data_IF_632231284373
#
_entry.id   IF_632231284373
#
_cell.length_a   1.000
_cell.length_b   1.000
_cell.length_c   1.000
_cell.angle_alpha   90.00
_cell.angle_beta   90.00
_cell.angle_gamma   90.00
#
_symmetry.space_group_name_H-M   'P 1'
#
loop_
_entity.id
_entity.type
_entity.pdbx_description
1 polymer ?
#
# COMPACT_ATOMS: atom_id res chain seq x y z
N UNK A 1 -2.87 -28.96 -26.41
CA UNK A 1 -2.27 -29.43 -25.42
C UNK A 1 -3.34 -29.74 -24.35
N UNK A 2 -3.31 -30.92 -24.00
CA UNK A 2 -4.28 -31.57 -23.37
C UNK A 2 -4.55 -30.84 -21.77
N UNK A 3 -5.83 -30.77 -21.76
CA UNK A 3 -5.96 -29.89 -20.37
C UNK A 3 -5.62 -30.66 -19.41
N UNK A 4 -4.87 -29.74 -17.93
CA UNK A 4 -4.60 -30.30 -16.99
C UNK A 4 -5.82 -30.28 -16.19
N UNK A 5 -5.90 -31.72 -16.11
CA UNK A 5 -7.07 -31.91 -14.66
C UNK A 5 -5.85 -32.49 -13.54
N UNK A 6 -6.25 -31.28 -12.62
CA UNK A 6 -5.57 -31.89 -11.51
C UNK A 6 -5.84 -33.38 -10.59
N UNK A 7 -5.27 -34.11 -10.32
CA UNK A 7 -4.98 -35.32 -9.79
C UNK A 7 -5.49 -35.38 -8.72
N UNK A 8 -6.67 -36.10 -8.87
CA UNK A 8 -7.61 -36.89 -7.76
C UNK A 8 -6.80 -37.45 -6.24
N UNK A 9 -6.31 -36.43 -5.61
CA UNK A 9 -5.98 -37.04 -4.29
C UNK A 9 -7.31 -37.45 -3.51
N UNK A 10 -7.46 -38.49 -2.47
CA UNK A 10 -7.71 -39.12 -1.75
C UNK A 10 -9.04 -38.76 -1.09
N UNK A 11 -8.95 -37.59 -0.66
CA UNK A 11 -10.33 -36.35 -0.29
C UNK A 11 -10.97 -35.31 -0.73
N UNK A 12 -11.21 -36.15 -2.27
CA UNK A 12 -11.87 -35.29 -3.24
C UNK A 12 -12.98 -34.64 -2.97
N UNK A 13 -13.55 -33.77 -2.16
CA UNK A 13 -14.63 -33.03 -1.68
C UNK A 13 -14.99 -31.83 -3.13
N UNK A 14 -16.36 -31.48 -2.87
CA UNK A 14 -16.30 -30.43 -4.12
C UNK A 14 -15.38 -29.45 -3.28
N UNK A 15 -15.60 -29.14 -2.36
CA UNK A 15 -14.99 -28.08 -1.39
C UNK A 15 -13.82 -27.81 -1.97
N UNK A 16 -12.57 -28.79 -1.32
CA UNK A 16 -11.43 -29.15 -1.93
C UNK A 16 -10.84 -28.91 -3.85
N UNK A 17 -11.94 -29.31 -4.03
CA UNK A 17 -11.87 -28.89 -6.05
C UNK A 17 -12.51 -27.59 -6.04
N UNK A 18 -13.36 -26.85 -5.57
CA UNK A 18 -12.91 -25.35 -5.98
C UNK A 18 -11.79 -24.62 -5.46
N UNK A 19 -11.20 -24.76 -4.33
CA UNK A 19 -9.86 -24.59 -3.83
C UNK A 19 -8.95 -24.53 -4.69
N UNK A 20 -8.99 -25.58 -5.30
CA UNK A 20 -7.96 -26.27 -6.67
C UNK A 20 -7.86 -25.40 -7.51
N UNK A 21 -9.29 -25.07 -7.97
CA UNK A 21 -9.52 -24.07 -9.45
C UNK A 21 -9.26 -23.09 -9.25
N UNK A 22 -9.84 -22.22 -7.52
CA UNK A 22 -8.76 -20.73 -7.40
C UNK A 22 -7.60 -21.12 -7.16
N UNK A 23 -6.92 -22.15 -6.70
CA UNK A 23 -5.31 -21.56 -6.74
C UNK A 23 -5.36 -21.71 -8.04
N UNK A 24 -5.55 -22.73 -9.00
CA UNK A 24 -5.30 -22.76 -10.25
C UNK A 24 -5.15 -21.40 -11.54
N UNK A 25 -6.49 -20.41 -11.00
CA UNK A 25 -7.03 -19.46 -11.48
C UNK A 25 -5.65 -18.24 -11.04
N UNK A 26 -5.39 -18.33 -10.40
CA UNK A 26 -4.45 -17.49 -9.38
C UNK A 26 -3.18 -17.32 -9.76
N UNK A 27 -2.72 -18.60 -10.59
CA UNK A 27 -1.72 -19.08 -11.21
C UNK A 27 -1.61 -18.14 -12.31
N UNK A 28 -2.68 -19.12 -12.99
CA UNK A 28 -3.01 -18.28 -13.99
C UNK A 28 -2.84 -16.65 -14.37
N UNK A 29 -3.58 -16.14 -13.53
CA UNK A 29 -3.16 -14.29 -13.50
C UNK A 29 -1.82 -13.82 -13.44
N UNK A 30 -0.75 -14.64 -12.23
CA UNK A 30 0.42 -14.82 -12.97
C UNK A 30 0.77 -14.57 -14.02
N UNK A 31 0.44 -15.51 -14.37
CA UNK A 31 1.05 -16.48 -15.82
C UNK A 31 0.54 -15.28 -16.84
N UNK A 32 -0.52 -14.97 -16.49
CA UNK A 32 -1.29 -13.22 -17.78
C UNK A 32 -0.54 -12.15 -17.44
N UNK A 33 -0.20 -11.77 -16.21
CA UNK A 33 0.55 -10.70 -16.12
C UNK A 33 2.11 -11.05 -16.28
N UNK A 34 2.26 -11.63 -16.20
CA UNK A 34 3.89 -12.42 -16.94
C UNK A 34 4.17 -12.03 -18.74
N UNK A 35 3.22 -12.15 -19.57
CA UNK A 35 2.97 -12.19 -20.71
C UNK A 35 2.37 -10.97 -21.26
N UNK A 36 1.63 -10.52 -20.46
CA UNK A 36 0.80 -9.20 -21.24
C UNK A 36 2.05 -8.19 -21.87
N UNK A 37 2.66 -8.30 -21.57
CA UNK A 37 3.94 -7.40 -22.56
C UNK A 37 4.53 -7.73 -23.76
N UNK A 38 4.40 -9.51 -23.64
CA UNK A 38 5.09 -10.05 -24.48
C UNK A 38 4.63 -11.10 -25.67
N UNK A 39 3.51 -11.77 -25.27
CA UNK A 39 2.71 -12.79 -25.93
C UNK A 39 1.50 -12.07 -25.04
N UNK A 40 0.29 -11.34 -26.39
CA UNK A 40 -1.41 -11.20 -25.48
C UNK A 40 -2.04 -12.24 -26.18
N UNK A 41 -1.04 -12.93 -26.41
CA UNK A 41 -2.39 -14.70 -27.09
C UNK A 41 -2.32 -15.56 -25.51
N UNK A 42 -1.37 -15.65 -24.94
CA UNK A 42 -0.89 -16.64 -24.04
C UNK A 42 -1.76 -15.78 -22.91
N UNK A 43 -1.44 -14.16 -22.47
CA UNK A 43 -2.23 -13.62 -21.44
C UNK A 43 -3.57 -13.81 -21.53
N UNK A 44 -4.04 -13.71 -23.05
CA UNK A 44 -5.78 -13.62 -22.62
C UNK A 44 -6.03 -15.20 -22.84
N UNK A 45 -5.68 -16.26 -23.32
CA UNK A 45 -5.65 -17.11 -22.53
C UNK A 45 -5.68 -17.59 -21.18
N UNK A 46 -4.88 -17.03 -20.81
CA UNK A 46 -4.56 -17.50 -19.36
C UNK A 46 -5.86 -16.86 -18.32
N UNK A 47 -6.34 -15.39 -18.61
CA UNK A 47 -7.07 -15.14 -17.93
C UNK A 47 -8.95 -15.36 -18.02
N UNK A 48 -8.67 -16.15 -19.25
CA UNK A 48 -9.97 -16.60 -19.39
C UNK A 48 -10.04 -17.89 -19.30
N UNK A 49 -9.13 -18.71 -19.19
CA UNK A 49 -9.07 -20.05 -18.46
C UNK A 49 -9.25 -19.67 -17.17
N UNK A 50 -8.41 -18.74 -16.44
CA UNK A 50 -8.72 -17.99 -14.93
C UNK A 50 -10.43 -17.79 -14.38
N UNK A 51 -10.44 -17.32 -15.43
CA UNK A 51 -12.38 -16.90 -15.35
C UNK A 51 -13.57 -17.72 -15.28
N UNK A 52 -13.09 -18.88 -16.17
CA UNK A 52 -13.88 -20.14 -16.39
C UNK A 52 -13.18 -21.40 -14.90
N UNK A 53 -12.47 -20.91 -14.57
CA UNK A 53 -12.20 -21.73 -12.69
C UNK A 53 -12.62 -21.32 -11.65
N UNK A 54 -12.75 -20.08 -11.88
CA UNK A 54 -13.41 -19.15 -10.85
C UNK A 54 -15.20 -19.42 -10.89
N UNK A 55 -15.69 -19.35 -12.04
CA UNK A 55 -16.95 -19.46 -12.33
C UNK A 55 -17.64 -21.48 -11.81
N UNK A 56 -16.23 -22.36 -12.53
CA UNK A 56 -16.50 -23.58 -12.13
C UNK A 56 -16.30 -23.85 -10.48
N UNK A 57 -16.00 -23.38 -9.98
CA UNK A 57 -15.23 -23.13 -8.28
C UNK A 57 -16.98 -22.86 -7.85
N UNK A 58 -17.88 -21.52 -8.15
CA UNK A 58 -18.57 -20.94 -7.69
C UNK A 58 -19.69 -21.74 -7.64
N UNK A 59 -19.75 -22.17 -9.27
CA UNK A 59 -21.08 -23.38 -9.79
C UNK A 59 -21.15 -24.61 -8.27
N UNK A 60 -19.96 -24.89 -7.56
CA UNK A 60 -19.56 -25.89 -6.72
C UNK A 60 -19.82 -25.61 -5.11
N UNK A 61 -19.72 -24.62 -4.72
CA UNK A 61 -19.61 -23.79 -3.50
C UNK A 61 -20.87 -23.57 -3.00
N UNK A 62 -21.79 -23.63 -2.18
CA UNK A 62 -22.33 -23.17 -1.44
C UNK A 62 -22.11 -21.56 -1.26
N UNK A 63 -23.48 -20.57 -1.02
CA UNK A 63 -23.34 -19.63 -0.75
C UNK A 63 -23.04 -19.14 0.55
N UNK A 64 -23.14 -20.14 1.40
CA UNK A 64 -22.86 -19.89 2.96
C UNK A 64 -21.15 -20.56 3.50
N UNK A 65 -20.52 -21.12 2.29
CA UNK A 65 -19.74 -21.35 2.20
C UNK A 65 -18.51 -20.50 2.53
N UNK A 66 -17.22 -20.26 3.60
CA UNK A 66 -16.39 -19.36 3.84
C UNK A 66 -15.21 -18.59 2.38
N UNK A 67 -14.96 -19.80 1.54
CA UNK A 67 -14.36 -19.99 0.68
C UNK A 67 -15.07 -19.18 -0.34
N UNK A 68 -16.86 -19.15 -0.51
CA UNK A 68 -17.52 -18.29 -1.68
C UNK A 68 -17.17 -17.36 -2.17
N UNK A 69 -16.93 -16.16 -0.73
CA UNK A 69 -16.50 -14.73 -0.83
C UNK A 69 -15.20 -14.84 -1.57
N UNK A 70 -14.17 -14.95 -1.66
CA UNK A 70 -13.13 -15.30 -1.62
C UNK A 70 -12.94 -15.62 -3.31
N UNK A 71 -13.11 -16.44 -3.72
CA UNK A 71 -13.50 -17.37 -5.31
C UNK A 71 -14.21 -16.07 -6.13
N UNK A 72 -15.63 -15.49 -5.33
CA UNK A 72 -16.11 -14.17 -6.18
C UNK A 72 -15.14 -13.02 -6.19
N UNK A 73 -14.57 -12.56 -5.01
CA UNK A 73 -13.74 -11.63 -5.59
C UNK A 73 -12.38 -11.59 -6.28
N UNK A 74 -12.14 -12.78 -6.61
CA UNK A 74 -11.20 -13.46 -7.48
C UNK A 74 -11.77 -13.55 -8.73
N UNK A 75 -12.50 -14.35 -8.92
CA UNK A 75 -13.49 -14.07 -10.06
C UNK A 75 -13.70 -12.82 -11.04
N UNK A 76 -14.30 -11.84 -9.85
CA UNK A 76 -14.47 -10.40 -10.32
C UNK A 76 -13.09 -9.70 -10.57
N UNK A 77 -12.48 -9.74 -10.13
CA UNK A 77 -10.97 -9.02 -10.13
C UNK A 77 -10.50 -9.76 -11.31
N UNK A 78 -10.41 -11.17 -11.83
CA UNK A 78 -10.33 -11.65 -13.18
C UNK A 78 -10.96 -10.93 -14.11
N UNK A 79 -12.23 -10.83 -14.22
CA UNK A 79 -13.15 -10.08 -14.75
C UNK A 79 -12.56 -8.49 -15.71
N UNK A 80 -12.11 -7.56 -14.16
CA UNK A 80 -11.63 -6.55 -14.41
C UNK A 80 -10.30 -6.72 -15.08
N UNK A 81 -9.64 -7.88 -14.95
CA UNK A 81 -8.13 -7.69 -15.45
C UNK A 81 -8.42 -7.97 -17.40
N UNK A 82 -9.40 -8.88 -17.32
CA UNK A 82 -9.77 -8.78 -18.92
C UNK A 82 -10.39 -8.00 -19.76
N UNK A 83 -11.26 -6.80 -18.61
CA UNK A 83 -11.59 -5.60 -19.39
C UNK A 83 -10.56 -4.63 -20.03
N UNK A 84 -9.24 -4.51 -19.01
CA UNK A 84 -8.16 -3.63 -19.25
C UNK A 84 -7.37 -4.41 -20.17
N UNK A 85 -7.25 -5.47 -20.49
CA UNK A 85 -6.68 -6.35 -21.36
C UNK A 85 -7.21 -5.99 -23.27
N UNK A 86 -8.59 -6.52 -23.35
CA UNK A 86 -9.16 -6.29 -24.29
C UNK A 86 -9.65 -4.87 -24.69
N UNK A 87 -9.90 -3.96 -23.51
CA UNK A 87 -10.82 -2.44 -23.47
C UNK A 87 -11.82 -2.74 -23.76
N UNK A 88 -12.42 -3.91 -23.29
CA UNK A 88 -13.87 -4.18 -23.36
C UNK A 88 -14.58 -3.86 -21.96
N UNK A 89 -15.57 -2.90 -22.01
CA UNK A 89 -16.48 -2.61 -20.53
C UNK A 89 -17.17 -3.89 -20.27
N UNK A 90 -17.68 -4.74 -21.16
CA UNK A 90 -18.32 -5.56 -21.33
C UNK A 90 -17.91 -6.43 -20.30
N UNK A 91 -16.50 -7.00 -19.65
CA UNK A 91 -16.28 -7.35 -19.03
C UNK A 91 -15.74 -6.80 -17.36
N UNK A 92 -15.81 -6.00 -17.41
CA UNK A 92 -16.37 -5.03 -15.58
C UNK A 92 -17.52 -5.32 -15.57
N UNK A 93 -18.58 -5.14 -16.28
CA UNK A 93 -19.76 -5.37 -16.06
C UNK A 93 -20.09 -6.53 -15.67
N UNK A 94 -20.10 -7.76 -16.16
CA UNK A 94 -20.05 -9.11 -15.79
C UNK A 94 -19.54 -9.31 -14.72
N UNK A 95 -18.35 -8.61 -14.25
CA UNK A 95 -17.20 -8.54 -12.93
C UNK A 95 -18.36 -8.45 -12.26
N UNK A 96 -19.05 -6.83 -11.85
CA UNK A 96 -19.90 -6.42 -11.27
C UNK A 96 -21.66 -6.93 -11.04
N UNK A 97 -21.42 -7.62 -11.88
CA UNK A 97 -23.13 -7.92 -12.24
C UNK A 97 -22.90 -9.59 -10.73
N UNK A 98 -22.01 -10.00 -10.97
CA UNK A 98 -21.40 -11.16 -10.42
C UNK A 98 -21.69 -10.77 -9.09
N UNK A 99 -20.57 -9.68 -8.48
CA UNK A 99 -20.51 -9.42 -7.34
C UNK A 99 -22.30 -8.71 -6.87
N UNK A 100 -22.95 -8.09 -7.56
CA UNK A 100 -24.47 -7.89 -7.23
C UNK A 100 -24.98 -9.10 -6.96
N UNK A 101 -25.41 -9.99 -7.41
CA UNK A 101 -25.70 -11.12 -7.57
C UNK A 101 -25.48 -12.15 -6.20
N UNK A 102 -24.46 -11.71 -5.45
CA UNK A 102 -23.55 -12.26 -4.18
C UNK A 102 -24.74 -11.28 -3.16
N UNK A 103 -24.67 -9.77 -3.54
CA UNK A 103 -25.00 -8.83 -2.56
C UNK A 103 -26.62 -9.35 -2.11
N UNK A 104 -27.26 -9.86 -3.20
CA UNK A 104 -29.15 -10.46 -3.06
C UNK A 104 -28.99 -11.14 -2.56
N UNK A 105 -27.88 -12.38 -2.13
CA UNK A 105 -28.28 -13.36 -1.64
C UNK A 105 -28.39 -13.33 -0.12
N UNK A 106 -29.03 -13.90 0.38
CA UNK A 106 -29.33 -14.05 2.24
C UNK A 106 -28.53 -14.76 2.58
N UNK A 107 -27.24 -14.62 2.58
CA UNK A 107 -25.94 -15.54 2.99
C UNK A 107 -25.62 -14.87 4.17
N UNK A 108 -25.74 -15.40 5.45
CA UNK A 108 -25.29 -15.17 6.84
C UNK A 108 -23.43 -14.70 6.76
N UNK A 109 -22.79 -15.51 5.67
CA UNK A 109 -21.22 -16.07 5.92
C UNK A 109 -20.42 -14.99 5.05
N UNK A 110 -21.05 -14.05 4.14
CA UNK A 110 -20.83 -12.93 3.30
C UNK A 110 -20.08 -12.01 4.01
N UNK A 111 -18.69 -11.73 4.07
CA UNK A 111 -18.55 -10.30 4.51
C UNK A 111 -19.02 -9.13 3.84
N UNK A 112 -20.11 -8.34 3.60
CA UNK A 112 -20.75 -6.98 3.06
C UNK A 112 -19.80 -5.82 2.92
N UNK A 113 -18.88 -6.50 3.45
CA UNK A 113 -18.02 -4.47 3.80
C UNK A 113 -17.03 -5.30 2.38
N UNK A 114 -16.40 -6.41 2.77
CA UNK A 114 -15.07 -6.76 1.70
C UNK A 114 -15.95 -6.97 0.20
N UNK A 115 -17.30 -7.03 -0.01
CA UNK A 115 -18.12 -7.57 -1.21
C UNK A 115 -18.13 -6.53 -1.53
N UNK A 116 -18.58 -5.19 -0.91
CA UNK A 116 -18.49 -3.67 -1.45
C UNK A 116 -17.25 -3.19 -1.70
N UNK A 117 -15.98 -3.56 -1.23
CA UNK A 117 -14.82 -3.14 -1.32
C UNK A 117 -14.02 -3.71 -2.64
N UNK A 118 -14.80 -4.68 -3.24
CA UNK A 118 -14.55 -5.41 -4.20
C UNK A 118 -14.92 -5.01 -5.64
N UNK A 119 -16.08 -4.09 -5.07
CA UNK A 119 -17.30 -3.71 -6.46
C UNK A 119 -16.74 -2.39 -6.37
N UNK A 120 -16.31 -1.41 -5.27
CA UNK A 120 -15.02 -0.34 -5.70
C UNK A 120 -13.97 -0.45 -6.61
N UNK A 121 -13.17 -1.51 -6.35
CA UNK A 121 -11.86 -1.71 -7.25
C UNK A 121 -12.12 -1.85 -8.50
N UNK A 122 -13.48 -3.02 -8.77
CA UNK A 122 -14.50 -2.61 -10.01
C UNK A 122 -14.00 -1.65 -10.99
N UNK A 123 -15.45 -1.17 -9.98
CA UNK A 123 -15.88 0.72 -10.67
C UNK A 123 -14.77 1.80 -10.82
N UNK A 124 -14.32 1.50 -9.95
CA UNK A 124 -12.74 2.70 -9.95
C UNK A 124 -11.65 2.00 -11.37
N UNK A 125 -11.41 0.69 -11.84
CA UNK A 125 -11.28 0.75 -12.97
C UNK A 125 -11.70 0.64 -14.36
N UNK A 126 -13.68 0.55 -14.42
CA UNK A 126 -14.28 1.39 -15.30
C UNK A 126 -14.41 2.43 -15.21
N UNK A 127 -14.22 3.47 -14.36
CA UNK A 127 -14.14 4.89 -13.92
C UNK A 127 -12.68 5.37 -15.13
N UNK A 128 -11.58 4.43 -14.53
CA UNK A 128 -10.19 5.27 -15.52
C UNK A 128 -10.42 4.96 -16.90
N UNK A 129 -11.03 3.60 -16.84
CA UNK A 129 -11.32 3.11 -18.63
C UNK A 129 -11.94 4.59 -19.58
N UNK A 130 -13.18 4.74 -18.65
CA UNK A 130 -14.37 5.71 -19.29
C UNK A 130 -13.94 7.28 -19.38
N UNK A 131 -13.21 7.56 -18.31
CA UNK A 131 -12.68 8.75 -18.36
C UNK A 131 -12.23 9.45 -19.29
N UNK A 132 -11.38 9.18 -20.03
CA UNK A 132 -11.24 9.46 -21.67
C UNK A 132 -12.06 10.08 -22.67
N UNK A 133 -13.23 9.10 -22.63
CA UNK A 133 -14.14 9.08 -23.96
C UNK A 133 -15.23 9.07 -23.85
N UNK A 134 -15.84 9.26 -22.55
CA UNK A 134 -16.95 9.02 -22.14
C UNK A 134 -17.15 9.43 -20.36
N UNK A 135 -17.45 10.72 -20.24
CA UNK A 135 -17.10 11.59 -19.35
C UNK A 135 -18.71 11.34 -18.18
N UNK A 136 -19.68 10.95 -18.83
CA UNK A 136 -20.73 11.12 -18.11
C UNK A 136 -20.85 9.44 -17.68
N UNK A 137 -20.61 8.87 -18.13
CA UNK A 137 -20.43 7.05 -18.22
C UNK A 137 -19.49 7.11 -16.89
N UNK A 138 -18.13 7.36 -17.46
CA UNK A 138 -16.95 7.23 -16.06
C UNK A 138 -17.47 7.89 -14.79
N UNK A 139 -18.28 9.39 -14.91
CA UNK A 139 -18.38 10.25 -13.49
C UNK A 139 -19.90 9.45 -12.62
N UNK A 140 -20.60 8.38 -13.78
CA UNK A 140 -21.68 7.64 -12.81
C UNK A 140 -20.99 6.15 -12.24
N UNK A 141 -19.66 5.82 -12.88
CA UNK A 141 -19.18 4.67 -12.17
C UNK A 141 -18.80 4.87 -10.97
N UNK A 142 -18.07 6.21 -11.32
CA UNK A 142 -17.51 7.01 -9.79
C UNK A 142 -18.11 7.12 -8.90
N UNK A 143 -19.88 7.73 -9.35
CA UNK A 143 -20.78 7.76 -8.06
C UNK A 143 -21.11 6.56 -7.50
N UNK A 144 -21.15 5.72 -8.25
CA UNK A 144 -21.40 4.28 -8.28
C UNK A 144 -20.72 3.46 -6.54
N UNK A 145 -19.23 3.97 -7.48
CA UNK A 145 -17.93 3.65 -6.28
C UNK A 145 -17.86 4.29 -4.79
N UNK A 146 -18.58 5.94 -4.95
CA UNK A 146 -18.21 6.29 -3.34
C UNK A 146 -19.33 5.73 -2.89
N UNK A 147 -20.80 5.60 -3.26
CA UNK A 147 -21.91 4.98 -2.80
C UNK A 147 -21.38 3.88 -2.19
N UNK A 148 -20.65 2.29 -2.85
CA UNK A 148 -19.91 1.34 -2.29
C UNK A 148 -19.37 1.31 -1.46
N UNK A 149 -18.10 2.66 -1.34
CA UNK A 149 -17.23 2.72 -0.76
C UNK A 149 -17.78 3.18 0.91
N UNK A 150 -18.78 4.31 0.79
CA UNK A 150 -19.36 4.46 2.20
C UNK A 150 -20.24 3.52 2.76
N UNK A 151 -21.13 2.49 2.04
CA UNK A 151 -21.48 1.38 2.69
C UNK A 151 -20.44 0.27 3.71
N UNK A 152 -19.04 0.48 2.40
CA UNK A 152 -18.34 -0.67 3.33
C UNK A 152 -17.69 -0.05 4.30
N UNK A 153 -17.33 0.95 4.78
CA UNK A 153 -17.07 1.39 5.95
C UNK A 153 -18.02 1.81 6.81
N UNK A 154 -19.29 1.73 6.72
CA UNK A 154 -20.17 1.54 7.85
C UNK A 154 -20.78 0.23 8.30
N UNK A 155 -20.14 -0.97 7.06
CA UNK A 155 -20.13 -2.05 7.84
C UNK A 155 -19.30 -2.40 8.11
N UNK A 156 -17.73 -1.96 8.37
CA UNK A 156 -16.65 -2.42 8.69
C UNK A 156 -17.03 -2.41 10.68
N UNK A 157 -16.44 -3.22 10.98
CA UNK A 157 -16.06 -3.45 12.73
C UNK A 157 -14.72 -2.72 13.58
N UNK A 158 -15.37 -1.70 14.36
CA UNK A 158 -13.92 -1.62 14.97
C UNK A 158 -13.13 -2.72 15.22
N UNK A 159 -11.64 -1.70 14.89
CA UNK A 159 -9.90 -2.94 14.82
C UNK A 159 -10.31 -3.21 13.52
N UNK A 160 -11.21 -3.29 12.84
CA UNK A 160 -10.93 -3.93 11.16
C UNK A 160 -10.12 -3.73 10.08
N UNK A 161 -8.96 -4.38 10.06
CA UNK A 161 -7.74 -4.02 9.50
C UNK A 161 -8.07 -3.44 8.10
N UNK A 162 -8.94 -3.45 7.38
CA UNK A 162 -9.12 -3.04 6.02
C UNK A 162 -9.89 -2.04 6.37
N UNK A 163 -10.40 -1.41 7.07
CA UNK A 163 -10.73 -0.08 7.49
C UNK A 163 -10.66 0.91 6.81
N UNK A 164 -9.31 1.00 7.05
CA UNK A 164 -8.59 2.36 6.79
C UNK A 164 -7.89 2.24 4.94
N UNK A 165 -7.99 1.23 3.99
CA UNK A 165 -7.68 1.03 2.84
C UNK A 165 -9.21 1.29 2.06
N UNK A 166 -9.96 0.69 2.92
CA UNK A 166 -11.79 1.54 2.40
C UNK A 166 -12.30 3.06 2.25
N UNK A 167 -11.42 3.53 3.67
CA UNK A 167 -11.41 4.80 3.47
C UNK A 167 -10.52 5.89 3.29
N UNK A 168 -9.53 5.18 2.79
CA UNK A 168 -8.40 5.96 1.63
C UNK A 168 -9.02 5.18 -0.19
N UNK A 169 -9.83 4.27 -0.10
CA UNK A 169 -10.37 4.51 -2.08
C UNK A 169 -11.63 5.58 -1.21
N UNK A 170 -12.56 5.34 -0.85
CA UNK A 170 -13.32 6.50 -0.59
C UNK A 170 -12.86 7.71 -1.55
N UNK A 171 -12.05 8.20 0.13
CA UNK A 171 -11.00 9.36 -0.58
C UNK A 171 -10.39 9.61 -1.39
N UNK A 172 -9.99 8.57 -1.89
CA UNK A 172 -9.98 8.87 -3.67
C UNK A 172 -10.82 9.01 -4.76
N UNK A 173 -11.81 8.60 -4.70
CA UNK A 173 -12.99 8.65 -5.29
C UNK A 173 -13.56 9.73 -5.49
N UNK A 174 -13.96 10.23 -4.32
CA UNK A 174 -14.11 11.88 -3.93
C UNK A 174 -13.11 13.03 -4.80
N UNK A 175 -11.85 12.66 -4.25
CA UNK A 175 -11.14 13.74 -4.88
C UNK A 175 -11.01 13.61 -6.39
N UNK A 176 -11.07 12.17 -6.89
CA UNK A 176 -11.33 12.06 -8.31
C UNK A 176 -12.97 12.92 -8.59
N UNK A 177 -13.63 12.74 -8.63
CA UNK A 177 -15.22 13.66 -8.54
C UNK A 177 -14.73 15.15 -8.24
N UNK A 178 -14.59 15.54 -7.65
CA UNK A 178 -14.17 17.18 -7.12
C UNK A 178 -12.99 17.79 -8.59
N UNK A 179 -12.32 16.99 -8.70
CA UNK A 179 -11.15 17.13 -9.93
C UNK A 179 -11.67 17.26 -11.10
N UNK A 180 -12.97 16.53 -11.42
CA UNK A 180 -14.12 16.65 -12.43
C UNK A 180 -15.34 17.21 -12.63
N UNK A 181 -15.82 17.86 -11.44
CA UNK A 181 -16.81 18.21 -11.36
C UNK A 181 -16.64 19.94 -10.30
N UNK A 182 -15.46 19.77 -9.81
CA UNK A 182 -15.11 21.19 -8.58
C UNK A 182 -16.35 21.09 -7.50
N UNK A 183 -16.66 20.52 -7.20
CA UNK A 183 -17.12 20.41 -5.90
C UNK A 183 -16.88 20.46 -4.46
N UNK A 184 -16.48 21.73 -4.07
CA UNK A 184 -15.91 21.43 -2.84
C UNK A 184 -16.33 20.62 -1.52
N UNK A 185 -17.61 20.43 -1.66
CA UNK A 185 -18.35 19.50 -0.44
C UNK A 185 -17.05 17.89 -0.87
N UNK A 186 -17.08 17.20 -2.17
CA UNK A 186 -16.41 16.45 -2.08
C UNK A 186 -14.98 16.38 -2.10
N UNK A 187 -14.68 17.35 -2.20
CA UNK A 187 -12.94 17.91 -1.68
C UNK A 187 -12.66 17.73 -0.36
N UNK A 188 -13.85 18.46 0.46
CA UNK A 188 -14.21 18.41 2.13
C UNK A 188 -13.73 17.19 2.09
N UNK A 189 -15.13 16.08 1.81
CA UNK A 189 -15.45 14.62 2.13
C UNK A 189 -13.90 13.95 2.08
N UNK A 190 -13.08 14.04 1.28
CA UNK A 190 -12.02 13.43 0.12
C UNK A 190 -10.82 13.93 1.60
N UNK A 191 -10.68 15.07 1.93
CA UNK A 191 -9.69 15.35 2.92
C UNK A 191 -10.42 14.49 4.33
N UNK A 192 -11.19 14.72 5.09
CA UNK A 192 -11.67 14.21 6.06
C UNK A 192 -11.58 12.41 5.66
N UNK A 193 -11.81 11.64 4.81
CA UNK A 193 -11.27 10.49 4.26
C UNK A 193 -10.26 9.75 4.28
N UNK A 194 -9.20 11.16 4.06
CA UNK A 194 -7.87 10.78 3.85
C UNK A 194 -6.87 10.88 5.51
N UNK A 195 -7.39 11.84 6.25
CA UNK A 195 -7.25 11.59 7.22
C UNK A 195 -7.36 10.53 8.45
N UNK A 196 -8.72 10.04 8.25
CA UNK A 196 -9.48 9.24 9.17
C UNK A 196 -8.83 8.15 8.56
N UNK A 197 -8.54 7.97 7.21
CA UNK A 197 -7.18 6.76 6.98
C UNK A 197 -6.09 7.00 7.77
N UNK A 198 -5.54 7.51 7.50
CA UNK A 198 -4.29 8.01 7.98
C UNK A 198 -4.07 7.83 9.53
N UNK A 199 -5.49 7.90 10.14
CA UNK A 199 -5.19 7.82 11.58
C UNK A 199 -5.66 6.33 11.80
N UNK A 200 -6.11 5.74 11.04
CA UNK A 200 -6.65 4.03 11.27
C UNK A 200 -5.48 3.20 11.77
N UNK A 201 -5.10 3.14 13.36
CA UNK A 201 -3.98 2.30 14.01
C UNK A 201 -3.84 0.93 13.20
N UNK A 202 -4.85 0.26 13.53
CA UNK A 202 -4.43 -1.21 12.88
C UNK A 202 -4.38 -1.16 10.98
N UNK A 203 -4.57 0.15 10.55
CA UNK A 203 -4.18 -0.03 8.65
C UNK A 203 -2.98 -0.14 8.42
N UNK A 204 -2.44 -1.17 7.43
CA UNK A 204 -1.30 -1.34 7.22
C UNK A 204 -0.05 0.30 6.54
N UNK A 205 0.68 0.44 6.52
CA UNK A 205 1.67 1.12 6.58
C UNK A 205 1.41 1.90 4.87
N UNK A 206 1.62 0.69 3.99
CA UNK A 206 1.05 1.56 2.66
C UNK A 206 -0.24 1.31 2.45
N UNK A 207 -1.26 1.61 3.79
CA UNK A 207 -2.28 2.54 3.24
C UNK A 207 -2.35 3.80 4.07
N UNK A 208 -1.34 3.98 5.52
CA UNK A 208 -1.83 5.12 6.61
C UNK A 208 -0.32 6.14 5.90
N UNK A 209 0.47 5.97 5.38
CA UNK A 209 1.38 6.67 4.37
C UNK A 209 0.77 7.33 3.27
N UNK A 210 -0.08 6.48 2.23
CA UNK A 210 -0.50 7.49 1.60
C UNK A 210 -1.47 8.34 1.35
N UNK A 211 -2.46 7.83 2.54
CA UNK A 211 -3.85 8.05 2.87
C UNK A 211 -2.48 9.83 3.65
N UNK A 212 -2.14 9.67 4.56
CA UNK A 212 -1.24 11.18 5.30
C UNK A 212 -1.07 12.02 4.12
N UNK A 213 -0.25 11.10 3.29
CA UNK A 213 0.24 12.22 1.94
C UNK A 213 -1.30 13.48 1.08
N UNK A 214 -1.82 12.29 0.70
CA UNK A 214 -3.01 12.98 -0.11
C UNK A 214 -3.82 13.76 0.62
N UNK A 215 -3.91 13.13 1.72
CA UNK A 215 -4.96 14.35 2.49
C UNK A 215 -3.86 15.44 3.16
N UNK A 216 -2.78 15.74 3.20
CA UNK A 216 -1.71 16.89 3.54
C UNK A 216 -1.82 17.71 2.46
N UNK A 217 -1.53 16.96 0.91
CA UNK A 217 -1.63 17.87 -0.15
C UNK A 217 -3.17 18.51 -0.79
N UNK A 218 -4.15 17.63 -0.02
CA UNK A 218 -5.70 18.07 0.31
C UNK A 218 -5.37 19.40 1.18
N UNK A 219 -5.70 19.22 2.36
CA UNK A 219 -4.51 20.57 3.15
C UNK A 219 -4.12 21.30 2.72
N UNK A 220 -3.01 21.40 2.18
CA UNK A 220 -1.54 22.67 1.49
C UNK A 220 -2.40 23.20 0.27
N UNK A 221 -3.78 22.62 -0.38
CA UNK A 221 -3.87 23.09 -1.54
C UNK A 221 -5.63 24.03 -0.90
N UNK A 222 -5.71 24.27 0.09
CA UNK A 222 -6.34 25.11 0.97
C UNK A 222 -5.90 25.47 1.58
N UNK A 223 -4.61 25.51 1.88
CA UNK A 223 -3.81 26.38 2.90
C UNK A 223 -3.73 26.39 4.36
N UNK A 224 -4.33 25.33 4.44
CA UNK A 224 -4.45 24.64 6.16
C UNK A 224 -3.19 24.16 6.43
N UNK A 225 -1.67 25.27 6.41
CA UNK A 225 -0.71 24.46 6.68
C UNK A 225 -0.26 23.97 7.69
N UNK A 226 -0.67 24.34 8.89
CA UNK A 226 -0.64 23.60 10.68
C UNK A 226 -1.14 22.43 10.45
N UNK A 227 -2.20 22.16 10.07
CA UNK A 227 -2.69 20.29 9.94
C UNK A 227 -2.15 19.47 8.91
N UNK A 228 -2.11 20.16 7.56
CA UNK A 228 -0.77 19.61 6.88
C UNK A 228 0.39 19.42 7.29
N UNK A 229 1.06 20.06 7.89
CA UNK A 229 1.96 19.58 8.74
C UNK A 229 2.39 18.91 9.50
N UNK A 230 1.35 18.77 10.52
CA UNK A 230 0.99 17.68 11.52
C UNK A 230 0.72 16.35 10.84
N UNK A 231 0.35 16.10 9.51
CA UNK A 231 0.02 15.00 8.86
C UNK A 231 0.80 14.41 8.24
N UNK A 232 1.71 15.58 8.00
CA UNK A 232 3.06 15.37 7.00
C UNK A 232 3.70 14.60 8.08
N UNK A 233 4.20 15.40 9.30
CA UNK A 233 5.05 14.84 10.02
C UNK A 233 4.80 13.74 10.60
N UNK A 234 3.61 13.01 11.08
CA UNK A 234 3.31 12.23 11.24
C UNK A 234 3.50 10.99 10.18
N UNK A 235 3.08 11.28 8.76
CA UNK A 235 3.39 10.19 7.96
C UNK A 235 5.21 9.94 7.60
N UNK A 236 5.82 10.95 8.03
CA UNK A 236 7.59 11.12 8.03
C UNK A 236 7.95 10.01 9.02
N UNK A 237 7.11 10.61 10.04
CA UNK A 237 7.46 9.49 11.66
C UNK A 237 7.30 8.20 11.21
N UNK A 238 6.41 7.39 10.14
CA UNK A 238 6.09 6.33 10.18
C UNK A 238 7.30 5.47 9.57
N UNK A 239 8.43 6.38 8.33
CA UNK A 239 8.84 6.20 7.36
C UNK A 239 10.53 5.96 7.97
N UNK A 240 10.63 4.96 9.58
CA UNK A 240 11.29 4.46 9.80
C UNK A 240 12.33 3.42 9.40
N UNK A 241 13.51 3.66 9.14
CA UNK A 241 13.90 2.02 8.81
C UNK A 241 13.45 0.76 9.15
N UNK A 242 13.22 0.64 10.43
CA UNK A 242 12.35 0.00 11.49
C UNK A 242 11.23 -0.53 10.41
N UNK A 243 10.53 0.55 10.83
CA UNK A 243 9.21 -0.04 10.45
C UNK A 243 9.33 -0.53 8.76
N UNK A 244 10.04 -0.12 8.08
CA UNK A 244 9.95 -0.66 6.50
C UNK A 244 10.71 -1.59 6.34
N UNK A 245 11.58 -2.04 7.16
CA UNK A 245 12.15 -3.50 7.16
C UNK A 245 11.13 -4.71 7.11
N UNK A 246 10.35 -4.42 7.90
CA UNK A 246 9.16 -5.33 8.21
C UNK A 246 7.77 -5.70 7.05
N UNK A 247 8.40 -4.85 6.18
CA UNK A 247 7.75 -4.66 5.26
C UNK A 247 7.81 -5.83 4.13
N UNK A 248 6.94 -6.83 3.30
CA UNK A 248 7.48 -6.95 2.48
C UNK A 248 7.87 -7.08 1.14
N UNK A 249 8.50 -7.31 0.28
CA UNK A 249 9.71 -6.38 -1.30
C UNK A 249 8.32 -6.01 -1.83
N UNK A 250 6.67 -6.60 -1.91
CA UNK A 250 5.87 -6.40 -3.25
C UNK A 250 5.78 -5.12 -1.82
N UNK A 251 5.44 -5.19 -0.82
CA UNK A 251 4.36 -3.87 0.11
C UNK A 251 5.21 -2.62 0.18
N UNK A 252 6.57 -2.78 -0.14
CA UNK A 252 7.64 -1.67 -0.16
C UNK A 252 7.65 -1.13 -1.16
N UNK A 253 7.89 -1.98 -2.12
CA UNK A 253 7.51 -1.60 -4.17
C UNK A 253 5.94 -0.92 -4.17
N UNK A 254 5.23 -1.21 -3.74
CA UNK A 254 4.04 -0.52 -3.58
C UNK A 254 3.89 1.05 -2.75
N UNK A 255 3.74 0.73 -1.43
CA UNK A 255 4.46 1.94 -0.60
C UNK A 255 5.54 3.21 -1.73
N UNK A 256 6.54 2.26 -2.24
CA UNK A 256 7.91 3.87 -2.63
C UNK A 256 6.96 4.00 -3.18
N UNK A 257 6.30 3.47 -4.27
CA UNK A 257 5.39 4.16 -5.62
C UNK A 257 4.58 5.28 -5.14
N UNK A 258 4.41 5.63 -4.31
CA UNK A 258 3.09 6.64 -3.56
C UNK A 258 3.76 7.51 -2.46
N UNK A 259 4.87 7.38 -2.14
CA UNK A 259 5.63 8.09 -1.18
C UNK A 259 6.31 9.21 -1.97
N UNK A 260 6.81 8.69 -3.14
CA UNK A 260 7.40 9.90 -3.99
C UNK A 260 7.46 10.96 -3.49
N UNK A 261 8.65 12.27 -3.10
CA UNK A 261 7.77 13.53 -2.83
C UNK A 261 7.59 13.82 -1.68
N UNK A 262 7.36 12.48 -0.61
CA UNK A 262 6.84 13.07 0.92
C UNK A 262 7.53 14.44 1.55
N UNK A 263 9.24 13.56 1.64
CA UNK A 263 10.08 14.54 2.00
C UNK A 263 9.77 16.09 1.51
N UNK A 264 10.12 16.35 0.38
CA UNK A 264 9.70 17.21 -0.04
C UNK A 264 8.37 18.40 0.10
N UNK A 265 7.34 17.48 0.10
CA UNK A 265 6.07 17.97 0.26
C UNK A 265 6.09 18.56 1.81
N UNK A 266 6.43 17.48 3.34
CA UNK A 266 6.41 17.85 4.26
C UNK A 266 7.45 19.15 4.33
N UNK A 267 8.51 18.85 4.02
CA UNK A 267 9.32 20.37 4.23
C UNK A 267 8.94 21.74 3.98
N UNK A 268 8.51 21.79 2.63
CA UNK A 268 7.63 22.83 1.51
C UNK A 268 6.70 23.51 2.83
N UNK A 269 5.51 22.58 3.67
CA UNK A 269 4.27 23.16 4.13
C UNK A 269 5.14 23.16 5.36
N UNK A 270 6.12 22.97 6.12
CA UNK A 270 7.02 23.07 7.24
C UNK A 270 7.31 24.61 7.33
N UNK A 271 8.20 24.78 6.27
CA UNK A 271 8.00 26.12 5.83
C UNK A 271 6.69 27.31 5.68
N UNK A 272 5.73 26.83 5.14
CA UNK A 272 4.19 27.15 5.03
C UNK A 272 3.78 27.82 5.92
N UNK A 273 4.22 27.05 6.97
CA UNK A 273 3.74 26.70 8.63
C UNK A 273 4.31 27.80 9.40
N UNK A 274 5.83 28.50 8.87
CA UNK A 274 6.29 29.22 9.96
C UNK A 274 7.35 28.51 10.74
N UNK A 275 7.55 26.97 10.42
CA UNK A 275 8.52 26.38 11.05
C UNK A 275 9.98 26.54 10.93
N UNK A 276 10.83 26.48 11.69
CA UNK A 276 12.46 26.60 11.71
C UNK A 276 12.81 26.20 10.79
N UNK A 277 14.21 26.94 9.50
CA UNK A 277 14.46 26.03 8.85
C UNK A 277 15.03 24.89 9.02
N UNK A 278 15.37 24.06 10.06
CA UNK A 278 16.30 23.34 10.36
C UNK A 278 14.41 22.04 10.55
N UNK A 279 13.82 22.68 11.40
CA UNK A 279 12.48 21.97 11.51
C UNK A 279 12.13 21.05 9.88
N UNK A 280 11.65 22.58 9.25
CA UNK A 280 11.63 22.10 7.73
C UNK A 280 12.78 21.70 6.99
N UNK A 281 14.14 21.40 7.06
CA UNK A 281 14.90 20.65 6.23
C UNK A 281 14.62 19.07 6.93
N UNK A 282 14.20 18.65 8.14
CA UNK A 282 14.61 17.73 8.62
C UNK A 282 13.69 16.39 8.01
N UNK A 283 12.13 16.73 7.48
CA UNK A 283 11.48 15.85 6.75
C UNK A 283 12.26 15.37 5.92
N UNK A 284 12.51 15.98 4.68
CA UNK A 284 13.48 15.77 3.54
C UNK A 284 14.65 14.92 4.04
N UNK A 285 15.88 15.12 5.00
CA UNK A 285 16.48 14.45 5.20
C UNK A 285 16.33 12.94 5.23
N UNK A 286 15.51 13.20 6.36
CA UNK A 286 14.71 11.79 6.97
C UNK A 286 14.33 10.96 6.01
N UNK A 287 13.86 11.73 5.33
CA UNK A 287 13.46 10.56 3.60
C UNK A 287 14.12 9.88 3.05
N UNK A 288 15.49 11.19 2.48
CA UNK A 288 16.93 10.71 2.01
C UNK A 288 17.55 9.86 2.37
N UNK A 289 18.03 9.74 4.41
CA UNK A 289 18.63 8.96 4.72
C UNK A 289 17.67 7.46 4.81
N UNK A 290 16.20 7.27 4.57
CA UNK A 290 15.75 6.30 4.91
C UNK A 290 15.51 5.59 3.15
N UNK A 291 15.92 6.22 2.38
CA UNK A 291 16.00 5.55 1.15
C UNK A 291 16.96 5.10 0.54
N UNK A 292 17.86 5.45 1.23
CA UNK A 292 19.43 5.47 0.51
C UNK A 292 19.64 4.06 1.75
N UNK A 293 19.40 3.98 3.04
CA UNK A 293 19.23 3.07 4.17
C UNK A 293 18.75 1.94 3.18
N UNK A 294 17.52 1.89 2.76
CA UNK A 294 16.79 0.67 2.25
C UNK A 294 17.14 0.36 0.37
N UNK A 295 17.55 1.39 0.08
CA UNK A 295 19.04 1.27 -1.13
C UNK A 295 20.10 0.22 -1.00
N UNK A 296 20.83 0.35 0.02
CA UNK A 296 21.88 0.08 1.18
C UNK A 296 21.21 -1.40 1.54
N UNK A 297 20.48 -1.44 1.85
CA UNK A 297 19.22 -2.80 2.81
C UNK A 297 20.79 -4.39 2.54
N UNK A 298 21.92 -4.05 1.54
CA UNK A 298 22.66 -5.09 2.26
C UNK A 298 23.94 -4.81 2.87
N UNK A 299 24.00 -3.45 2.68
CA UNK A 299 25.51 -2.70 3.39
C UNK A 299 25.50 -1.92 4.11
N UNK A 300 24.95 -2.01 5.90
CA UNK A 300 25.00 -0.99 6.72
C UNK A 300 27.07 -0.78 6.51
N UNK A 301 26.85 0.12 6.43
CA UNK A 301 28.68 0.69 6.88
C UNK A 301 28.89 0.35 8.42
N UNK A 302 29.22 -0.62 8.67
CA UNK A 302 29.66 -0.89 10.31
C UNK A 302 31.36 -0.60 10.21
N UNK A 303 32.07 0.14 9.53
CA UNK A 303 33.47 -0.51 8.71
C UNK A 303 33.90 0.57 10.30
N UNK A 304 33.46 1.77 10.91
CA UNK A 304 33.81 2.41 11.96
C UNK A 304 33.75 1.53 13.42
N UNK A 305 32.25 1.02 13.57
CA UNK A 305 31.84 0.49 15.12
C UNK A 305 33.04 -0.96 15.02
N UNK A 306 33.15 -1.49 13.87
CA UNK A 306 34.02 -2.74 13.65
C UNK A 306 35.08 -2.71 14.38
N UNK A 307 35.98 -1.23 13.86
CA UNK A 307 37.12 -1.00 14.76
C UNK A 307 37.36 -0.48 15.89
N UNK A 308 36.29 -0.11 16.59
CA UNK A 308 35.87 0.55 18.10
C UNK A 308 35.51 -0.54 18.87
N UNK A 309 34.23 -1.40 18.17
CA UNK A 309 33.17 -2.45 19.13
C UNK A 309 33.22 -3.47 17.91
N UNK A 310 34.13 -4.82 17.78
CA UNK A 310 33.77 -5.61 16.97
C UNK A 310 32.71 -6.51 17.26
N UNK A 311 32.60 -6.51 18.72
CA UNK A 311 31.58 -7.27 19.47
C UNK A 311 29.90 -6.70 19.04
N UNK A 312 29.74 -5.37 19.16
CA UNK A 312 28.69 -4.90 18.88
C UNK A 312 27.99 -4.78 17.50
N UNK A 313 29.26 -4.52 16.56
CA UNK A 313 29.23 -4.62 15.29
C UNK A 313 28.54 -5.69 14.66
N UNK A 314 28.76 -6.63 15.22
CA UNK A 314 29.01 -8.69 14.75
C UNK A 314 27.23 -8.83 15.18
N UNK A 315 26.82 -8.65 16.11
CA UNK A 315 25.68 -8.82 16.65
C UNK A 315 24.70 -8.29 16.34
N UNK A 316 25.01 -6.61 16.26
CA UNK A 316 23.88 -5.76 15.32
C UNK A 316 23.98 -6.25 13.63
N UNK A 317 24.66 -6.80 13.19
CA UNK A 317 24.76 -7.28 11.77
C UNK A 317 24.32 -8.90 11.91
N UNK A 318 24.38 -9.58 12.94
CA UNK A 318 23.88 -11.12 12.75
C UNK A 318 22.02 -10.66 13.13
N UNK A 319 21.14 -9.77 14.42
CA UNK A 319 20.14 -9.34 14.37
C UNK A 319 19.34 -8.73 12.95
N UNK A 320 19.70 -7.52 12.43
CA UNK A 320 19.82 -6.91 11.11
C UNK A 320 19.50 -8.60 10.06
N UNK A 321 20.27 -9.20 9.86
CA UNK A 321 20.32 -10.36 9.28
C UNK A 321 19.49 -11.28 9.69
N UNK A 322 19.41 -11.61 10.59
CA UNK A 322 17.76 -12.74 11.39
C UNK A 322 16.26 -11.60 10.89
N UNK A 323 16.44 -10.84 11.20
CA UNK A 323 15.24 -10.09 11.12
C UNK A 323 14.76 -9.98 9.45
N UNK A 324 16.08 -9.52 8.24
CA UNK A 324 15.37 -9.91 6.90
C UNK A 324 14.80 -11.19 6.47
N UNK A 325 15.76 -12.49 7.36
CA UNK A 325 15.24 -13.83 7.10
C UNK A 325 13.76 -13.78 7.53
N UNK A 326 13.95 -13.38 8.58
CA UNK A 326 12.06 -13.75 9.22
C UNK A 326 11.27 -12.88 8.16
N UNK A 327 11.49 -11.39 7.83
CA UNK A 327 10.76 -10.89 6.82
C UNK A 327 10.28 -11.78 5.46
N UNK A 328 11.42 -12.25 5.04
CA UNK A 328 11.13 -13.26 3.90
C UNK A 328 10.31 -14.36 4.18
N UNK A 329 10.54 -15.25 5.06
CA UNK A 329 9.68 -15.96 5.67
C UNK A 329 8.32 -15.69 5.64
N UNK A 330 8.22 -14.77 6.50
CA UNK A 330 7.41 -14.38 6.83
C UNK A 330 6.07 -13.96 5.57
N UNK A 331 6.55 -13.41 4.16
CA UNK A 331 6.35 -12.81 2.83
C UNK A 331 5.94 -14.27 2.40
N UNK A 332 6.80 -15.08 2.19
CA UNK A 332 6.34 -16.54 1.56
C UNK A 332 5.29 -17.04 2.56
N UNK A 333 5.02 -17.30 3.26
CA UNK A 333 3.93 -17.40 4.18
C UNK A 333 2.86 -16.57 3.80
N UNK A 334 2.62 -15.65 3.32
CA UNK A 334 1.71 -14.49 3.16
C UNK A 334 1.37 -14.70 1.76
N UNK A 335 2.17 -14.76 1.16
CA UNK A 335 1.77 -14.78 -0.63
C UNK A 335 1.45 -16.37 -0.96
N UNK A 336 1.59 -17.43 0.15
CA UNK A 336 1.01 -18.63 0.04
C UNK A 336 -0.27 -18.73 0.85
N UNK A 337 -0.64 -17.53 1.07
CA UNK A 337 -2.19 -17.50 2.42
C UNK A 337 -3.19 -18.02 2.29
N UNK A 338 -3.14 -19.31 1.38
CA UNK A 338 -4.59 -20.38 0.98
C UNK A 338 -4.36 -21.76 1.40
N UNK A 339 -3.28 -21.97 1.53
CA UNK A 339 -2.93 -23.36 2.48
C UNK A 339 -3.32 -23.07 3.51
N UNK A 340 -3.82 -24.06 4.55
CA UNK A 340 -3.76 -23.99 5.76
C UNK A 340 -2.54 -24.43 6.75
N UNK A 341 -1.52 -23.82 6.47
CA UNK A 341 -0.46 -23.81 7.68
C UNK A 341 -1.22 -23.31 8.70
N UNK A 342 -0.51 -23.73 9.91
CA UNK A 342 -0.77 -23.27 11.20
C UNK A 342 -0.78 -22.26 11.48
N UNK A 343 -2.00 -21.44 11.87
CA UNK A 343 -1.54 -20.26 12.52
C UNK A 343 -1.46 -19.45 13.03
N UNK A 344 -0.73 -20.65 14.45
CA UNK A 344 0.46 -20.42 14.87
C UNK A 344 2.18 -20.29 14.72
N UNK A 345 2.35 -20.87 13.14
CA UNK A 345 3.57 -20.68 12.65
C UNK A 345 3.55 -19.37 12.15
N UNK A 346 2.52 -18.47 11.51
CA UNK A 346 2.49 -16.95 11.13
C UNK A 346 2.66 -16.13 12.08
N UNK A 347 1.69 -16.24 13.47
CA UNK A 347 1.96 -15.52 14.45
C UNK A 347 3.37 -15.57 15.05
N UNK A 348 3.84 -17.04 15.51
CA UNK A 348 4.85 -16.55 15.89
C UNK A 348 6.43 -16.23 14.96
N UNK A 349 5.92 -16.36 13.48
CA UNK A 349 7.10 -15.28 13.11
C UNK A 349 6.57 -13.46 12.78
N UNK A 350 5.47 -13.59 13.29
CA UNK A 350 5.46 -11.78 13.60
C UNK A 350 5.93 -11.26 14.69
N UNK A 351 5.47 -12.33 15.50
CA UNK A 351 6.30 -12.28 17.25
C UNK A 351 7.57 -11.81 17.66
N UNK A 352 8.35 -12.77 16.82
CA UNK A 352 10.11 -12.73 15.84
C UNK A 352 10.40 -11.50 15.49
N UNK A 353 9.48 -11.57 14.74
CA UNK A 353 9.65 -10.12 13.65
C UNK A 353 9.51 -8.72 14.80
N UNK A 354 9.06 -8.58 15.49
CA UNK A 354 8.72 -7.53 16.18
C UNK A 354 9.85 -7.42 17.22
N UNK A 355 10.14 -8.84 17.85
CA UNK A 355 11.20 -9.19 19.36
C UNK A 355 12.53 -8.32 18.41
N UNK A 356 12.78 -8.99 17.01
CA UNK A 356 13.98 -8.66 16.57
C UNK A 356 14.21 -7.21 16.24
N UNK A 357 12.68 -6.24 15.99
CA UNK A 357 13.11 -4.87 15.87
C UNK A 357 13.05 -4.38 17.29
N UNK A 358 12.77 -4.84 18.27
CA UNK A 358 12.92 -4.71 19.36
C UNK A 358 14.71 -4.55 20.28
N UNK A 359 15.09 -5.41 19.32
CA UNK A 359 16.50 -5.88 19.73
C UNK A 359 17.44 -5.01 18.91
N UNK A 360 17.09 -4.48 18.40
CA UNK A 360 17.58 -3.69 16.49
C UNK A 360 17.61 -2.20 17.52
N UNK A 361 16.62 -1.81 18.34
CA UNK A 361 16.49 -0.31 18.45
C UNK A 361 17.58 -0.09 19.50
N UNK A 362 17.16 -1.55 20.69
CA UNK A 362 17.91 -1.69 22.25
C UNK A 362 19.63 -1.74 21.71
N UNK A 363 20.01 -2.27 20.34
CA UNK A 363 21.42 -2.31 20.00
C UNK A 363 21.70 -1.03 19.65
N UNK A 364 21.00 -0.36 18.70
CA UNK A 364 21.07 1.33 18.38
C UNK A 364 21.29 2.00 19.67
N UNK A 365 20.46 2.29 20.61
CA UNK A 365 20.58 3.05 21.64
C UNK A 365 21.69 2.37 22.35
N UNK A 366 22.12 1.42 22.93
CA UNK A 366 23.47 0.96 23.35
C UNK A 366 24.63 1.71 22.27
N UNK A 367 24.86 1.42 21.28
CA UNK A 367 25.99 2.17 20.38
C UNK A 367 25.72 3.63 20.36
N UNK A 368 24.60 4.28 20.69
CA UNK A 368 24.58 5.67 20.42
C UNK A 368 25.24 6.29 22.37
N UNK A 369 25.49 5.14 23.52
CA UNK A 369 26.68 5.86 24.11
C UNK A 369 27.82 5.83 23.77
N UNK A 370 28.33 5.02 22.94
CA UNK A 370 29.89 5.52 22.44
C UNK A 370 30.02 6.96 21.77
N UNK A 371 31.52 7.24 22.24
CA UNK A 371 31.93 8.52 22.02
C UNK A 371 32.03 8.80 20.46
N UNK A 372 31.46 9.13 20.06
CA UNK A 372 31.39 9.53 18.27
C UNK A 372 30.31 8.64 17.60
N UNK A 373 29.31 7.97 18.35
CA UNK A 373 28.80 7.31 17.96
C UNK A 373 27.01 8.16 18.29
N UNK A 374 26.97 8.96 18.74
CA UNK A 374 25.56 9.48 18.99
C UNK A 374 24.79 9.85 18.50
N UNK A 375 24.95 9.79 17.21
CA UNK A 375 23.91 9.34 16.04
C UNK A 375 24.10 8.67 14.85
N UNK A 376 24.45 7.78 15.67
CA UNK A 376 24.42 6.15 15.00
C UNK A 376 23.25 5.84 14.53
N UNK A 377 22.99 6.03 13.05
CA UNK A 377 21.70 5.34 12.26
C UNK A 377 20.22 6.56 12.54
N UNK A 378 20.78 7.47 13.00
CA UNK A 378 20.21 8.79 13.39
C UNK A 378 20.28 10.04 12.32
N UNK A 379 19.01 10.90 11.70
CA UNK A 379 19.62 11.97 11.04
C UNK A 379 20.68 13.13 11.73
N UNK A 380 21.69 14.27 11.47
CA UNK A 380 22.42 14.94 11.86
C UNK A 380 21.65 15.95 12.59
N UNK A 381 22.14 16.47 14.07
CA UNK A 381 21.82 17.59 14.60
C UNK A 381 21.55 18.66 14.25
N UNK A 382 20.95 19.55 14.48
CA UNK A 382 21.04 20.96 14.42
C UNK A 382 22.18 22.08 14.33
N UNK A 383 22.83 21.80 15.29
CA UNK A 383 24.09 22.26 15.56
C UNK A 383 25.19 21.56 14.59
N UNK A 384 25.13 20.48 13.92
CA UNK A 384 26.35 19.85 13.10
C UNK A 384 25.87 20.18 11.55
N UNK A 385 24.32 20.06 11.26
CA UNK A 385 24.16 20.86 10.31
C UNK A 385 24.51 22.46 10.05
N UNK A 386 24.30 23.00 10.89
CA UNK A 386 24.69 24.27 10.94
C UNK A 386 26.50 24.97 10.94
N UNK A 387 26.97 24.25 11.62
CA UNK A 387 28.53 23.92 11.36
C UNK A 387 28.78 23.35 10.02
N UNK A 388 28.16 22.70 9.32
CA UNK A 388 28.29 22.17 8.11
C UNK A 388 28.02 23.32 6.41
N UNK A 389 27.29 24.00 7.30
CA UNK A 389 26.31 25.31 6.52
C UNK A 389 27.69 26.43 6.69
N UNK A 390 28.71 26.58 7.76
CA UNK A 390 29.74 27.88 8.05
C UNK A 390 30.28 28.07 6.74
N UNK A 391 30.67 27.15 5.81
CA UNK A 391 31.64 27.56 4.63
C UNK A 391 30.78 27.98 3.50
N UNK A 392 29.55 27.53 3.38
CA UNK A 392 28.11 27.99 2.58
C UNK A 392 27.14 27.37 2.89
N UNK A 393 25.89 28.12 2.22
CA UNK A 393 24.76 27.71 2.09
C UNK A 393 24.52 26.16 1.77
N UNK A 394 23.35 25.65 2.54
CA UNK A 394 23.14 24.30 1.98
C UNK A 394 21.71 24.28 1.30
N UNK A 395 22.05 23.60 0.08
CA UNK A 395 21.48 24.00 -0.76
C UNK A 395 20.65 22.64 -1.06
N UNK A 396 19.14 22.41 -1.20
CA UNK A 396 18.48 21.33 -1.26
C UNK A 396 17.95 21.37 -2.52
N UNK A 397 17.63 20.40 -3.99
CA UNK A 397 16.78 20.63 -4.51
C UNK A 397 15.42 19.61 -4.07
N UNK A 398 14.51 20.80 -4.17
CA UNK A 398 13.46 20.29 -3.85
C UNK A 398 12.46 19.97 -4.92
N UNK A 399 12.54 18.64 -5.75
CA UNK A 399 12.10 18.27 -7.09
C UNK A 399 10.18 18.52 -6.73
N UNK A 400 9.49 19.10 -7.01
CA UNK A 400 8.14 19.23 -7.32
C UNK A 400 8.01 18.61 -8.85
N UNK A 401 7.69 17.34 -8.60
CA UNK A 401 7.50 16.61 -10.07
C UNK A 401 5.92 16.92 -9.90
N UNK A 402 5.69 17.75 -10.64
CA UNK A 402 3.64 18.24 -10.82
C UNK A 402 3.33 17.33 -11.47
N UNK A 403 3.04 16.04 -10.82
CA UNK A 403 2.14 15.09 -12.18
C UNK A 403 1.37 13.89 -11.10
N UNK A 404 0.53 15.04 -10.51
CA UNK A 404 -0.84 14.51 -9.72
C UNK A 404 -0.75 15.40 -8.86
N UNK A 405 -2.16 15.82 -9.04
CA UNK A 405 -2.75 17.33 -8.50
C UNK A 405 -2.06 18.53 -8.52
N UNK A 406 -2.87 19.39 -9.09
CA UNK A 406 -2.80 20.70 -9.53
C UNK A 406 -1.33 21.61 -10.02
N UNK A 407 -1.69 22.51 -10.83
CA UNK A 407 -0.67 23.29 -11.76
C UNK A 407 -0.08 24.19 -10.94
N UNK A 408 1.65 24.46 -11.35
CA UNK A 408 2.19 25.44 -11.03
C UNK A 408 2.72 26.18 -9.86
N UNK A 409 3.80 26.19 -8.73
CA UNK A 409 4.16 27.06 -8.30
C UNK A 409 5.46 27.06 -7.95
N UNK A 410 6.69 26.58 -9.15
CA UNK A 410 7.97 26.42 -8.79
C UNK A 410 8.64 27.74 -7.56
N UNK A 411 9.12 27.11 -6.87
CA UNK A 411 9.87 28.17 -5.53
C UNK A 411 11.06 27.34 -5.36
N UNK A 412 12.41 27.65 -5.49
CA UNK A 412 13.57 27.10 -5.00
C UNK A 412 13.35 28.12 -3.87
N UNK A 413 14.20 27.21 -2.47
CA UNK A 413 14.08 27.94 -1.17
C UNK A 413 15.57 27.89 -1.32
N UNK A 414 16.06 28.81 -1.06
CA UNK A 414 17.55 28.95 -0.21
C UNK A 414 17.16 28.94 1.21
N UNK A 415 18.15 27.93 1.81
CA UNK A 415 18.45 28.16 3.26
C UNK A 415 19.94 29.16 3.26
N UNK A 416 19.67 30.32 4.18
CA UNK A 416 20.97 31.00 4.82
C UNK A 416 21.16 30.51 6.17
#
# INVERSE_FOLDING_TARGET
MKGYTPGRIQEDTPRNYALALRDHGTALEAKCYHFRGTDLAVAMHAIDEAIRCGQEALRRLDSGDAWYLLVLISTASWYGTKMLMTENSHWGDEGLKLLKTALGSQSKSLDHADLRSSMVHLLQAQFQFLKQEHEEAALEKLREAIRRGREAVELSRPGDALLGERRLNVGKMLLNKFLLQDDENDHEEATKAFILAAKTENASLVVRIPAAMQGGLCLQGRQKYHEAHALFKAAIGLLSTNNLMALSTKDLHVLMRHVSGLGSFASSVALLDGQSPFEALRPLETARCVISELAMRNNIDLSELQLVRPDMAKEYAETSSRLRQTTNRLQKAEEVALSPGPLTTRQSLRELQQALLHSIQAQEEEIRTLEGFEHFQQPLAESDMKKLASDGPIIVPAWERGSYCCPENSGTSEIR
#
